data_IF_358411731284
#
_entry.id   IF_358411731284
#
_cell.length_a   1.000
_cell.length_b   1.000
_cell.length_c   1.000
_cell.angle_alpha   90.00
_cell.angle_beta   90.00
_cell.angle_gamma   90.00
#
_symmetry.space_group_name_H-M   'P 1'
#
loop_
_entity.id
_entity.type
_entity.pdbx_description
1 polymer ?
#
# COMPACT_ATOMS: atom_id res chain seq x y z
N UNK A 1 26.51 -18.72 14.62
CA UNK A 1 25.09 -18.33 13.77
C UNK A 1 25.12 -18.48 12.10
N UNK A 2 26.11 -19.01 11.70
CA UNK A 2 26.57 -18.85 10.15
C UNK A 2 25.58 -20.49 9.03
N UNK A 3 25.52 -21.04 10.38
CA UNK A 3 25.00 -22.61 9.86
C UNK A 3 23.90 -22.98 9.48
N UNK A 4 22.80 -22.18 9.45
CA UNK A 4 21.16 -22.47 9.35
C UNK A 4 21.11 -21.81 7.78
N UNK A 5 21.81 -20.82 7.31
CA UNK A 5 21.72 -20.49 6.27
C UNK A 5 22.28 -21.43 4.93
N UNK A 6 23.42 -21.96 5.54
CA UNK A 6 24.12 -23.44 4.94
C UNK A 6 23.58 -24.29 4.31
N UNK A 7 22.50 -24.82 5.59
CA UNK A 7 22.02 -25.80 5.28
C UNK A 7 20.43 -26.05 4.09
N UNK A 8 19.44 -24.64 4.11
CA UNK A 8 18.87 -24.94 3.09
C UNK A 8 18.96 -24.76 1.61
N UNK A 9 20.14 -24.87 1.25
CA UNK A 9 20.60 -24.69 -0.37
C UNK A 9 21.17 -25.83 -0.65
N UNK A 10 21.91 -26.36 1.01
CA UNK A 10 22.32 -28.41 0.32
C UNK A 10 20.94 -29.25 0.38
N UNK A 11 19.85 -28.16 0.71
CA UNK A 11 18.65 -29.53 1.33
C UNK A 11 18.11 -29.60 0.31
N UNK A 12 17.83 -28.84 -0.32
CA UNK A 12 17.28 -28.67 -1.95
C UNK A 12 17.68 -29.22 -3.08
N UNK A 13 18.64 -29.58 -2.80
CA UNK A 13 19.55 -29.80 -4.34
C UNK A 13 19.67 -31.86 -3.78
N UNK A 14 19.50 -32.19 -2.63
CA UNK A 14 19.46 -33.34 -1.96
C UNK A 14 17.81 -34.13 -2.17
N UNK A 15 17.11 -33.17 -1.74
CA UNK A 15 15.54 -33.22 -2.59
C UNK A 15 14.81 -33.70 -3.80
N UNK A 16 15.98 -32.85 -4.43
CA UNK A 16 15.77 -32.75 -6.07
C UNK A 16 16.04 -34.22 -6.55
N UNK A 17 17.53 -35.29 -5.88
CA UNK A 17 17.33 -36.27 -6.10
C UNK A 17 16.97 -37.96 -5.42
N UNK A 18 16.48 -37.71 -4.32
CA UNK A 18 16.34 -38.39 -3.26
C UNK A 18 14.74 -38.39 -2.77
N UNK A 19 14.11 -37.36 -2.85
CA UNK A 19 12.40 -37.43 -3.45
C UNK A 19 12.02 -36.37 -4.38
N UNK A 20 12.00 -36.75 -5.84
CA UNK A 20 11.44 -35.84 -7.00
C UNK A 20 10.34 -35.50 -6.84
N UNK A 21 8.83 -36.38 -5.81
CA UNK A 21 7.42 -35.61 -5.32
C UNK A 21 7.76 -34.18 -4.59
N UNK A 22 8.41 -34.53 -4.14
CA UNK A 22 8.44 -33.48 -2.50
C UNK A 22 9.33 -32.07 -3.05
N UNK A 23 10.35 -32.39 -4.10
CA UNK A 23 11.08 -31.26 -4.65
C UNK A 23 10.13 -30.73 -5.88
N UNK A 24 8.83 -31.30 -6.44
CA UNK A 24 8.12 -30.90 -7.45
C UNK A 24 7.07 -30.29 -6.64
N UNK A 25 6.21 -30.34 -5.56
CA UNK A 25 5.39 -29.79 -4.42
C UNK A 25 6.35 -28.48 -3.95
N UNK A 26 7.27 -28.41 -3.51
CA UNK A 26 8.03 -27.44 -2.79
C UNK A 26 8.34 -26.39 -4.16
N UNK A 27 8.51 -26.71 -5.04
CA UNK A 27 9.30 -25.88 -6.60
C UNK A 27 8.13 -25.45 -7.23
N UNK A 28 6.97 -26.38 -7.20
CA UNK A 28 5.67 -26.09 -8.40
C UNK A 28 5.22 -23.87 -8.15
N UNK A 29 4.86 -24.04 -6.78
CA UNK A 29 4.23 -22.53 -7.01
C UNK A 29 4.99 -21.16 -7.71
N UNK A 30 6.52 -21.55 -7.62
CA UNK A 30 7.64 -20.52 -7.45
C UNK A 30 7.68 -20.74 -9.48
N UNK A 31 7.81 -21.61 -9.83
CA UNK A 31 7.76 -21.97 -11.06
C UNK A 31 6.38 -21.86 -11.88
N UNK A 32 5.25 -21.87 -11.14
CA UNK A 32 4.24 -21.07 -12.03
C UNK A 32 4.02 -19.59 -11.98
N UNK A 33 4.60 -18.96 -10.72
CA UNK A 33 4.80 -17.75 -10.46
C UNK A 33 5.77 -17.06 -11.85
N UNK A 34 6.88 -17.97 -11.56
CA UNK A 34 7.97 -17.59 -12.90
C UNK A 34 7.46 -17.56 -14.67
N UNK A 35 6.34 -18.60 -14.29
CA UNK A 35 5.66 -18.70 -15.98
C UNK A 35 4.97 -17.53 -15.96
N UNK A 36 3.71 -17.49 -14.87
CA UNK A 36 2.62 -16.71 -14.94
C UNK A 36 3.31 -15.17 -15.06
N UNK A 37 4.24 -14.56 -14.74
CA UNK A 37 5.35 -13.78 -14.85
C UNK A 37 5.83 -13.65 -16.16
N UNK A 38 6.39 -14.52 -16.79
CA UNK A 38 6.86 -14.27 -18.21
C UNK A 38 5.78 -14.12 -19.22
N UNK A 39 4.38 -14.83 -18.84
CA UNK A 39 3.65 -14.66 -20.16
C UNK A 39 2.78 -13.61 -20.26
N UNK A 40 2.79 -12.89 -19.10
CA UNK A 40 2.33 -11.64 -18.54
C UNK A 40 2.84 -10.72 -19.38
N UNK A 41 4.62 -10.64 -18.78
CA UNK A 41 5.77 -10.00 -19.62
C UNK A 41 5.64 -9.72 -21.34
N UNK A 42 5.23 -11.24 -21.73
CA UNK A 42 5.15 -11.19 -23.54
C UNK A 42 3.42 -11.01 -23.92
N UNK A 43 3.04 -10.76 -22.94
CA UNK A 43 1.38 -10.36 -23.76
C UNK A 43 1.73 -8.66 -23.79
N UNK A 44 2.28 -7.85 -22.39
CA UNK A 44 2.36 -6.79 -22.38
C UNK A 44 3.34 -6.02 -23.09
N UNK A 45 4.68 -6.92 -23.37
CA UNK A 45 5.46 -6.32 -24.64
C UNK A 45 4.92 -6.60 -26.12
N UNK A 46 4.07 -7.35 -26.24
CA UNK A 46 3.38 -7.33 -27.56
C UNK A 46 2.36 -5.88 -27.77
N UNK A 47 1.65 -5.43 -26.66
CA UNK A 47 1.33 -4.98 -26.76
C UNK A 47 1.91 -2.99 -26.54
N UNK A 48 3.07 -3.12 -26.09
CA UNK A 48 4.15 -1.81 -26.12
C UNK A 48 4.89 -1.96 -27.58
N UNK A 49 5.02 -2.73 -28.36
CA UNK A 49 5.57 -2.56 -29.53
C UNK A 49 4.37 -2.23 -30.55
N UNK A 50 3.14 -2.14 -30.29
CA UNK A 50 1.89 -1.47 -31.34
C UNK A 50 1.80 -0.12 -30.83
N UNK A 51 1.60 0.19 -29.34
CA UNK A 51 1.63 1.77 -28.89
C UNK A 51 2.89 2.40 -29.49
N UNK A 52 4.40 2.15 -29.97
CA UNK A 52 5.25 2.85 -30.09
C UNK A 52 5.39 3.58 -31.69
N UNK A 53 4.30 2.58 -32.28
CA UNK A 53 4.10 3.31 -33.75
C UNK A 53 3.44 4.20 -34.37
N UNK A 54 2.15 4.85 -32.95
CA UNK A 54 1.00 6.18 -33.13
C UNK A 54 1.15 6.50 -31.94
N UNK A 55 1.96 7.45 -31.75
CA UNK A 55 2.01 8.82 -30.68
C UNK A 55 3.32 8.99 -30.39
N UNK A 56 3.34 10.28 -31.60
CA UNK A 56 4.94 11.09 -30.97
C UNK A 56 3.65 12.20 -30.69
N UNK A 57 3.71 12.33 -29.24
CA UNK A 57 3.59 13.08 -28.20
C UNK A 57 4.44 12.90 -27.00
N UNK A 58 5.77 13.24 -26.58
CA UNK A 58 6.25 13.10 -25.69
C UNK A 58 6.50 14.30 -25.18
N UNK A 59 5.31 15.06 -24.27
CA UNK A 59 5.04 16.07 -23.53
C UNK A 59 5.89 15.75 -22.23
N UNK A 60 6.93 16.61 -22.12
CA UNK A 60 7.60 16.45 -21.18
C UNK A 60 7.11 16.12 -19.67
N UNK A 61 7.68 15.01 -19.08
CA UNK A 61 7.28 14.57 -17.92
C UNK A 61 8.62 15.78 -16.78
N UNK A 62 7.67 17.07 -15.98
CA UNK A 62 8.32 17.25 -15.02
C UNK A 62 8.76 16.28 -14.10
N UNK A 63 10.07 16.26 -13.80
CA UNK A 63 10.82 15.34 -12.91
C UNK A 63 10.01 15.76 -11.67
N UNK A 64 9.45 14.77 -11.26
CA UNK A 64 8.89 14.50 -9.90
C UNK A 64 9.99 14.79 -8.68
N UNK A 65 9.83 15.22 -7.82
CA UNK A 65 10.51 15.94 -6.82
C UNK A 65 10.15 15.39 -5.60
N UNK A 66 10.46 14.67 -5.11
CA UNK A 66 9.52 13.58 -4.27
C UNK A 66 9.81 14.15 -2.83
N UNK A 67 8.53 14.40 -2.48
CA UNK A 67 8.71 14.81 -0.17
C UNK A 67 9.59 13.99 -0.13
N UNK A 68 9.66 14.01 1.37
CA UNK A 68 10.39 13.32 2.08
C UNK A 68 9.23 12.65 2.68
N UNK A 69 9.45 11.42 3.05
CA UNK A 69 8.20 10.64 3.93
C UNK A 69 8.65 9.63 5.09
N UNK A 70 10.25 10.16 5.64
CA UNK A 70 10.43 9.52 6.42
C UNK A 70 9.60 9.56 7.62
N UNK A 71 9.72 8.44 8.19
CA UNK A 71 9.10 8.17 9.48
C UNK A 71 9.91 8.74 10.68
N UNK A 72 9.00 9.16 11.43
CA UNK A 72 9.01 10.38 12.73
C UNK A 72 7.67 10.29 13.56
N UNK A 73 8.12 11.45 14.82
CA UNK A 73 7.11 11.56 15.62
C UNK A 73 6.41 12.57 14.57
N UNK A 74 4.87 12.68 14.74
CA UNK A 74 4.51 13.80 14.27
C UNK A 74 4.55 14.95 14.99
N UNK A 75 4.25 16.15 14.00
CA UNK A 75 4.35 17.73 14.40
C UNK A 75 3.59 18.07 15.19
N UNK A 76 2.49 17.47 15.90
CA UNK A 76 1.39 17.96 16.47
C UNK A 76 1.17 16.12 17.41
N UNK A 77 1.16 15.97 18.30
CA UNK A 77 1.23 14.84 19.30
C UNK A 77 0.34 14.69 20.14
N UNK A 78 -1.32 15.26 19.64
CA UNK A 78 -2.57 15.20 20.43
C UNK A 78 -3.76 14.63 19.74
N UNK A 79 -3.03 13.34 19.25
CA UNK A 79 -4.23 12.31 18.08
C UNK A 79 -5.53 11.80 19.49
N UNK A 80 -6.64 12.15 18.84
CA UNK A 80 -8.07 11.33 19.38
C UNK A 80 -7.68 10.17 20.16
N UNK A 81 -8.10 9.90 21.27
CA UNK A 81 -7.87 9.20 22.28
C UNK A 81 -8.53 7.84 21.27
N UNK A 82 -8.55 6.23 21.73
CA UNK A 82 -8.83 5.26 20.49
C UNK A 82 -10.06 4.97 20.74
N UNK A 83 -10.85 4.96 19.57
CA UNK A 83 -12.47 4.35 19.86
C UNK A 83 -12.85 3.08 20.44
N UNK A 84 -13.78 3.12 21.32
CA UNK A 84 -14.66 1.82 21.40
C UNK A 84 -14.60 0.96 20.92
N UNK A 85 -14.13 -0.32 21.18
CA UNK A 85 -13.50 -1.27 19.94
C UNK A 85 -15.03 -1.75 19.38
N UNK A 86 -16.21 -1.26 19.58
CA UNK A 86 -17.13 -1.63 19.03
C UNK A 86 -17.32 -0.89 17.79
N UNK A 87 -16.76 -0.14 17.62
CA UNK A 87 -16.52 1.04 16.57
C UNK A 87 -15.37 0.57 15.61
N UNK A 88 -13.95 0.17 16.72
CA UNK A 88 -13.24 -0.36 15.63
C UNK A 88 -11.67 -1.43 16.75
N UNK A 89 -11.27 -1.70 16.35
CA UNK A 89 -10.76 -2.61 17.31
C UNK A 89 -8.93 -3.46 16.48
N UNK A 90 -8.39 -4.19 17.04
CA UNK A 90 -7.13 -5.54 15.94
C UNK A 90 -7.95 -6.08 16.11
N UNK A 91 -7.87 -7.23 15.44
CA UNK A 91 -8.73 -8.91 15.69
C UNK A 91 -7.62 -9.61 14.95
N UNK A 92 -7.27 -10.95 15.10
CA UNK A 92 -6.63 -11.86 14.33
C UNK A 92 -7.96 -12.92 13.65
N UNK A 93 -7.28 -12.84 12.26
CA UNK A 93 -8.74 -13.74 11.48
C UNK A 93 -7.48 -14.36 10.54
N UNK A 94 -7.68 -15.32 10.57
CA UNK A 94 -6.87 -16.25 9.57
C UNK A 94 -5.62 -16.07 9.63
N UNK A 95 -4.79 -16.13 10.76
CA UNK A 95 -3.40 -15.56 10.68
C UNK A 95 -3.10 -14.22 9.89
N UNK A 96 -3.75 -13.54 9.79
CA UNK A 96 -4.06 -12.04 9.27
C UNK A 96 -4.55 -10.99 10.59
N UNK A 97 -3.79 -10.20 10.93
CA UNK A 97 -4.51 -8.97 11.51
C UNK A 97 -5.26 -7.99 10.84
N UNK A 98 -6.73 -8.05 11.50
CA UNK A 98 -7.57 -7.03 10.85
C UNK A 98 -8.07 -6.04 11.76
N UNK A 99 -7.65 -4.79 11.26
CA UNK A 99 -8.94 -3.33 11.62
C UNK A 99 -10.12 -3.65 11.07
N UNK A 100 -10.77 -3.67 12.16
CA UNK A 100 -12.46 -3.76 12.38
C UNK A 100 -12.99 -2.21 12.04
N UNK A 101 -14.39 -2.37 11.52
CA UNK A 101 -15.09 -1.52 11.48
C UNK A 101 -14.91 -0.74 9.93
N UNK A 102 -15.51 0.23 9.59
CA UNK A 102 -15.62 1.10 8.24
C UNK A 102 -16.13 0.65 7.56
N UNK A 103 -16.01 0.82 6.27
CA UNK A 103 -16.57 0.17 4.71
C UNK A 103 -15.87 -1.16 5.00
N UNK A 104 -15.25 -1.72 5.36
CA UNK A 104 -14.64 -2.76 5.20
C UNK A 104 -13.67 -3.67 6.41
N UNK A 105 -13.67 -4.81 7.52
CA UNK A 105 -12.63 -4.88 8.16
C UNK A 105 -10.90 -4.85 7.18
N UNK A 106 -10.32 -3.90 7.34
CA UNK A 106 -9.11 -3.90 6.54
C UNK A 106 -8.17 -4.39 7.65
N UNK A 107 -7.14 -5.49 6.21
CA UNK A 107 -6.19 -5.91 6.99
C UNK A 107 -4.79 -4.89 7.25
N UNK A 108 -4.37 -5.18 8.35
CA UNK A 108 -3.62 -3.95 8.48
C UNK A 108 -1.97 -4.47 9.11
N UNK A 109 -1.34 -3.47 8.46
CA UNK A 109 -0.08 -3.64 8.64
C UNK A 109 0.99 -2.41 9.14
N UNK A 110 1.71 -2.50 10.04
CA UNK A 110 2.76 -1.34 10.69
C UNK A 110 4.12 -1.46 10.08
N UNK A 111 4.56 -0.19 9.25
CA UNK A 111 5.88 -0.19 8.45
C UNK A 111 7.17 -0.57 9.49
N UNK A 112 6.94 -0.08 10.93
CA UNK A 112 7.64 -0.32 11.97
C UNK A 112 8.06 -0.92 12.83
N UNK A 113 7.04 -2.03 12.66
CA UNK A 113 7.11 -3.84 12.60
C UNK A 113 7.94 -4.70 12.11
N UNK A 114 8.33 -5.40 12.80
CA UNK A 114 9.04 -6.68 11.80
C UNK A 114 8.17 -8.10 11.44
N UNK A 115 8.44 -8.69 10.72
CA UNK A 115 9.74 -8.82 9.85
C UNK A 115 9.63 -7.32 9.17
N UNK A 116 9.20 -6.17 8.84
CA UNK A 116 8.84 -5.62 7.29
C UNK A 116 9.40 -4.67 7.94
N UNK A 117 10.22 -4.23 9.32
CA UNK A 117 10.65 -3.08 9.12
C UNK A 117 12.28 -2.93 8.95
N UNK A 118 12.87 -4.21 9.06
CA UNK A 118 14.28 -4.33 8.57
C UNK A 118 14.65 -4.40 7.44
N UNK A 119 13.29 -5.12 6.43
CA UNK A 119 13.38 -5.54 5.05
C UNK A 119 13.41 -3.74 4.04
N UNK A 120 14.25 -3.87 3.20
CA UNK A 120 14.45 -3.15 2.35
C UNK A 120 13.50 -2.45 1.45
N UNK A 121 13.21 -1.25 1.02
CA UNK A 121 12.38 -0.76 -0.04
C UNK A 121 13.72 0.26 -0.42
N UNK A 122 14.38 -1.05 -1.61
CA UNK A 122 15.32 0.19 -2.40
C UNK A 122 16.64 -0.18 -1.33
N UNK A 123 17.07 0.64 -1.41
CA UNK A 123 18.32 0.69 -0.16
C UNK A 123 17.83 0.99 0.96
N UNK A 124 16.61 1.87 1.04
CA UNK A 124 16.22 2.46 2.12
C UNK A 124 15.15 1.37 3.58
N UNK A 125 15.24 1.31 4.19
CA UNK A 125 14.49 0.37 5.30
C UNK A 125 13.04 0.86 5.10
N UNK A 126 12.17 -0.38 4.96
CA UNK A 126 10.77 0.05 5.13
C UNK A 126 10.28 0.52 6.16
N UNK A 127 11.43 0.66 7.84
CA UNK A 127 10.41 1.19 8.84
C UNK A 127 10.50 2.82 8.58
N UNK A 128 11.84 3.00 8.20
CA UNK A 128 11.70 4.64 8.19
C UNK A 128 10.83 5.05 6.84
N UNK A 129 10.87 4.32 5.66
CA UNK A 129 10.69 5.05 4.14
C UNK A 129 9.53 4.52 3.79
N UNK A 130 8.53 3.30 4.17
CA UNK A 130 7.46 2.17 3.38
C UNK A 130 6.41 2.39 3.32
N UNK A 131 6.18 3.96 4.50
CA UNK A 131 4.35 4.22 4.21
C UNK A 131 3.38 4.04 3.43
N UNK A 132 3.75 4.48 1.69
CA UNK A 132 3.61 4.18 0.43
C UNK A 132 2.82 2.57 0.38
N UNK A 133 4.16 1.83 0.44
CA UNK A 133 3.95 0.08 0.00
C UNK A 133 2.99 -0.52 1.03
N UNK A 134 3.11 -0.04 2.24
CA UNK A 134 2.55 -0.76 3.60
C UNK A 134 1.19 -0.20 3.58
N UNK A 135 0.55 0.77 2.81
CA UNK A 135 -0.54 1.26 3.07
C UNK A 135 -1.10 1.00 1.92
N UNK A 136 -0.46 0.34 0.37
CA UNK A 136 -0.81 -0.23 -0.61
C UNK A 136 -0.72 -1.47 -0.39
N UNK A 137 -0.08 -2.54 0.45
CA UNK A 137 -0.22 -4.09 0.76
C UNK A 137 -1.48 -3.99 1.84
N UNK A 138 -1.83 -3.24 2.23
CA UNK A 138 -3.08 -3.07 3.88
C UNK A 138 -4.54 -3.12 2.17
N UNK A 139 -4.47 -1.92 1.97
CA UNK A 139 -5.34 -1.89 0.57
C UNK A 139 -5.88 -3.01 -0.42
N UNK A 140 -4.62 -3.50 -1.34
CA UNK A 140 -4.91 -4.76 -1.74
C UNK A 140 -4.90 -5.42 -1.36
N UNK A 141 -4.31 -6.00 0.03
CA UNK A 141 -4.94 -7.59 0.79
C UNK A 141 -6.73 -7.29 1.26
N UNK A 142 -7.04 -6.48 1.25
CA UNK A 142 -8.18 -6.16 1.81
C UNK A 142 -9.01 -5.91 0.92
N UNK A 143 -8.98 -5.23 -0.33
CA UNK A 143 -9.89 -5.37 -1.50
C UNK A 143 -10.02 -6.39 -2.89
N UNK A 144 -8.70 -7.09 -2.38
CA UNK A 144 -8.67 -8.41 -3.29
C UNK A 144 -8.72 -9.84 -3.11
N UNK A 145 -8.38 -10.92 -3.89
CA UNK A 145 -8.65 -11.80 -3.16
C UNK A 145 -6.58 -12.75 -3.00
N UNK A 146 -5.78 -11.27 -3.26
CA UNK A 146 -4.55 -11.66 -2.94
C UNK A 146 -4.15 -10.83 -1.86
N UNK A 147 -3.27 -11.46 -0.35
CA UNK A 147 -2.33 -11.09 0.41
C UNK A 147 -1.25 -10.63 0.02
N UNK A 148 -0.76 -9.49 0.16
CA UNK A 148 0.26 -9.04 -0.44
C UNK A 148 0.97 -8.61 1.09
N UNK A 149 2.46 -8.78 1.54
CA UNK A 149 2.52 -8.32 2.89
C UNK A 149 3.93 -7.28 2.64
N UNK A 150 3.87 -5.99 3.16
CA UNK A 150 4.84 -4.92 3.11
C UNK A 150 5.77 -5.47 2.39
N UNK A 151 6.68 -6.22 2.57
CA UNK A 151 7.70 -6.49 2.01
C UNK A 151 7.91 -6.91 0.98
N UNK A 152 6.79 -7.77 0.65
CA UNK A 152 6.54 -7.82 -1.14
C UNK A 152 6.22 -7.18 -2.11
N UNK A 153 5.21 -6.16 -1.34
CA UNK A 153 4.88 -4.71 -1.96
C UNK A 153 6.10 -3.53 -2.41
N UNK A 154 6.76 -3.02 -1.32
CA UNK A 154 7.76 -3.07 -1.13
C UNK A 154 9.05 -3.18 -2.30
N UNK A 155 9.62 -4.44 -2.63
CA UNK A 155 10.32 -5.11 -3.33
C UNK A 155 9.88 -4.96 -4.79
N UNK A 156 8.32 -5.34 -5.32
CA UNK A 156 7.85 -4.78 -6.38
C UNK A 156 7.79 -3.55 -6.44
N UNK A 157 7.01 -2.48 -5.77
CA UNK A 157 7.21 -0.85 -5.82
C UNK A 157 8.58 -0.60 -6.45
N UNK A 158 9.62 -0.98 -5.57
CA UNK A 158 11.15 -0.79 -6.12
C UNK A 158 11.49 -1.39 -7.45
N UNK A 159 10.97 -2.22 -7.92
CA UNK A 159 11.63 -2.74 -9.31
C UNK A 159 10.67 -2.06 -10.18
N UNK A 160 9.09 -1.71 -9.72
CA UNK A 160 8.80 -0.37 -10.78
C UNK A 160 8.80 0.63 -10.59
N UNK A 161 10.02 1.40 -10.04
CA UNK A 161 10.50 2.75 -10.34
C UNK A 161 9.69 3.66 -9.13
N UNK A 162 8.83 2.90 -8.57
CA UNK A 162 8.34 3.93 -7.50
C UNK A 162 8.99 4.34 -6.28
N UNK A 163 10.12 3.90 -6.09
CA UNK A 163 10.67 3.43 -4.64
C UNK A 163 11.14 5.12 -5.05
N UNK A 164 11.63 6.31 -4.17
CA UNK A 164 11.89 7.72 -3.98
C UNK A 164 13.44 7.49 -2.90
N UNK A 165 14.57 7.58 -3.56
CA UNK A 165 15.73 7.21 -2.31
C UNK A 165 15.46 8.19 -1.91
N UNK A 166 15.84 7.61 -0.33
CA UNK A 166 15.97 8.20 1.39
C UNK A 166 14.68 9.18 1.07
N UNK A 167 13.48 9.54 0.35
CA UNK A 167 12.23 10.08 0.38
C UNK A 167 10.82 9.39 0.55
N UNK A 168 11.23 7.69 0.63
CA UNK A 168 10.34 6.93 0.49
C UNK A 168 9.31 6.34 -1.12
N UNK A 169 8.34 7.12 -1.12
CA UNK A 169 7.78 6.50 -2.06
C UNK A 169 7.40 7.75 -3.64
N UNK A 170 7.59 7.27 -4.84
CA UNK A 170 6.35 8.04 -5.77
C UNK A 170 5.41 8.22 -5.82
N UNK A 171 4.72 9.37 -6.46
CA UNK A 171 3.09 9.19 -5.96
C UNK A 171 2.44 8.80 -7.00
N UNK A 172 3.26 8.15 -8.32
CA UNK A 172 2.61 7.45 -9.13
C UNK A 172 2.63 5.89 -8.79
N UNK A 173 3.43 5.48 -7.45
CA UNK A 173 2.94 4.31 -6.71
C UNK A 173 1.74 4.05 -6.65
N UNK A 174 0.58 4.62 -6.14
CA UNK A 174 -0.67 4.74 -5.83
C UNK A 174 -2.03 3.85 -6.85
N UNK A 175 -1.73 4.89 -7.87
CA UNK A 175 -2.49 4.47 -9.47
C UNK A 175 -1.46 3.16 -9.91
N UNK A 176 -0.64 3.33 -9.90
CA UNK A 176 0.38 2.30 -10.65
C UNK A 176 0.14 0.87 -9.79
N UNK A 177 0.35 0.64 -8.65
CA UNK A 177 -0.13 -0.49 -7.75
C UNK A 177 -1.70 -0.91 -8.09
N UNK A 178 -2.50 -0.22 -8.16
CA UNK A 178 -3.93 -0.07 -7.39
C UNK A 178 -3.98 -0.97 -9.49
N UNK A 179 -3.64 -0.66 -10.70
CA UNK A 179 -4.13 -1.01 -11.81
C UNK A 179 -2.82 -2.11 -11.74
N UNK A 180 -2.30 -2.74 -11.16
CA UNK A 180 -0.95 -3.86 -11.11
C UNK A 180 -1.99 -5.03 -9.99
N UNK A 181 -2.85 -4.56 -9.59
CA UNK A 181 -3.81 -5.47 -8.86
C UNK A 181 -4.81 -5.36 -9.02
N UNK A 182 -5.40 -5.04 -9.92
CA UNK A 182 -7.05 -5.16 -10.54
C UNK A 182 -7.92 -3.95 -9.87
N UNK A 183 -7.26 -2.92 -9.39
CA UNK A 183 -8.02 -1.87 -8.88
C UNK A 183 -8.13 -0.64 -9.31
N UNK A 184 -9.12 0.16 -9.71
CA UNK A 184 -8.88 1.63 -9.94
C UNK A 184 -8.35 2.62 -9.13
N UNK A 185 -7.59 3.76 -9.45
CA UNK A 185 -7.09 4.98 -8.03
C UNK A 185 -7.39 5.94 -9.19
N UNK A 186 -8.48 7.00 -8.62
CA UNK A 186 -8.32 8.43 -9.63
C UNK A 186 -8.56 9.35 -8.92
N UNK A 187 -7.86 10.36 -8.71
CA UNK A 187 -7.61 11.77 -7.87
C UNK A 187 -8.98 12.02 -7.78
N UNK A 188 -9.40 12.20 -6.63
CA UNK A 188 -10.39 13.12 -6.05
C UNK A 188 -9.99 14.57 -5.89
N UNK A 189 -11.48 14.88 -6.74
CA UNK A 189 -11.65 16.32 -6.48
C UNK A 189 -12.08 16.59 -4.92
N UNK A 190 -11.17 17.56 -4.40
CA UNK A 190 -11.20 18.17 -2.63
C UNK A 190 -12.41 18.97 -2.27
N UNK A 191 -13.39 17.99 -2.15
CA UNK A 191 -15.19 18.69 -1.92
C UNK A 191 -14.66 19.44 -0.08
N UNK A 192 -16.05 19.13 0.45
CA UNK A 192 -15.89 19.69 2.24
C UNK A 192 -15.40 18.12 2.53
N UNK A 193 -15.82 18.48 4.40
CA UNK A 193 -15.37 17.43 5.53
C UNK A 193 -17.00 16.61 4.84
N UNK A 194 -18.07 17.32 4.38
CA UNK A 194 -19.43 16.08 4.37
C UNK A 194 -18.92 15.47 2.96
N UNK A 195 -18.42 16.11 1.63
CA UNK A 195 -18.80 15.46 1.10
C UNK A 195 -17.54 13.91 1.14
N UNK A 196 -16.32 14.01 1.50
CA UNK A 196 -15.19 12.97 1.91
C UNK A 196 -16.32 12.39 2.96
N UNK A 197 -17.24 12.50 3.86
CA UNK A 197 -17.86 11.80 4.69
C UNK A 197 -19.07 10.80 3.89
N UNK A 198 -19.08 11.26 3.15
CA UNK A 198 -20.49 11.04 2.03
C UNK A 198 -19.88 10.07 1.27
N UNK A 199 -19.30 9.81 0.81
CA UNK A 199 -18.33 8.83 0.23
C UNK A 199 -17.68 7.88 0.82
N UNK A 200 -17.40 8.09 1.53
CA UNK A 200 -16.69 6.81 2.94
C UNK A 200 -17.95 6.44 3.08
N UNK A 201 -19.29 7.02 3.24
CA UNK A 201 -20.64 6.05 3.52
C UNK A 201 -20.67 5.39 2.88
N UNK A 202 -20.85 5.46 1.40
CA UNK A 202 -20.91 4.75 0.09
C UNK A 202 -20.37 3.44 0.21
N UNK A 203 -18.94 3.72 0.84
CA UNK A 203 -18.30 2.47 0.96
C UNK A 203 -16.86 2.60 -0.41
N UNK A 204 -16.59 3.87 -0.53
CA UNK A 204 -15.24 4.05 -1.16
C UNK A 204 -14.14 4.37 -0.10
N UNK A 205 -13.51 3.85 -0.23
CA UNK A 205 -11.88 3.63 0.10
C UNK A 205 -10.61 5.10 -0.64
N UNK A 206 -9.92 5.39 0.45
CA UNK A 206 -9.31 6.33 -0.18
C UNK A 206 -7.58 6.64 0.46
N UNK A 207 -6.65 6.85 -0.75
CA UNK A 207 -5.40 6.95 0.14
C UNK A 207 -5.19 8.48 0.20
N UNK A 208 -4.73 8.50 0.81
CA UNK A 208 -4.70 10.08 1.30
C UNK A 208 -2.70 10.30 1.56
N UNK A 209 -2.16 10.99 0.53
CA UNK A 209 -0.89 12.27 1.10
C UNK A 209 -1.09 12.96 2.04
N UNK A 210 -0.82 13.11 3.07
CA UNK A 210 -0.12 14.27 4.06
C UNK A 210 0.47 14.73 4.42
N UNK A 211 0.42 15.93 4.79
CA UNK A 211 1.90 16.86 4.93
C UNK A 211 1.84 16.85 6.65
N UNK A 212 3.39 17.68 7.41
CA UNK A 212 3.24 18.14 8.80
C UNK A 212 2.03 18.31 8.82
N UNK A 213 1.91 17.58 10.21
CA UNK A 213 0.19 17.65 11.41
C UNK A 213 0.81 16.70 12.39
N UNK A 214 -0.56 15.81 12.49
CA UNK A 214 -0.78 14.81 13.62
C UNK A 214 -0.64 13.45 13.06
N UNK A 215 -0.26 13.07 11.72
CA UNK A 215 0.34 11.98 11.56
C UNK A 215 1.76 11.68 11.01
N UNK A 216 2.20 13.04 11.00
CA UNK A 216 3.56 13.13 10.49
C UNK A 216 4.34 14.34 10.51
N UNK A 217 5.74 14.37 10.49
CA UNK A 217 6.40 16.05 10.37
C UNK A 217 6.47 16.21 9.16
N UNK A 218 6.29 15.60 8.08
CA UNK A 218 7.01 14.99 7.18
C UNK A 218 5.92 14.68 6.10
N UNK A 219 6.15 13.88 4.56
CA UNK A 219 4.97 13.38 4.03
C UNK A 219 4.34 12.22 4.46
N UNK A 220 3.31 11.94 4.56
CA UNK A 220 3.43 10.43 4.73
C UNK A 220 1.80 9.83 3.72
N UNK A 221 2.02 8.40 3.93
CA UNK A 221 0.84 8.24 2.95
C UNK A 221 -0.53 7.07 3.99
N UNK A 222 -1.64 7.79 4.22
CA UNK A 222 -2.44 7.17 5.09
C UNK A 222 -3.72 6.46 4.27
N UNK A 223 -4.48 5.42 4.65
CA UNK A 223 -5.80 5.11 4.16
C UNK A 223 -6.84 5.15 5.32
N UNK A 224 -8.03 6.07 4.51
CA UNK A 224 -9.40 6.61 4.82
C UNK A 224 -10.34 5.36 4.50
N UNK A 225 -10.64 4.34 5.27
CA UNK A 225 -11.08 3.22 5.46
C UNK A 225 -12.90 3.11 6.01
N UNK A 226 -13.64 4.67 6.25
CA UNK A 226 -14.68 4.60 6.23
C UNK A 226 -15.29 5.95 7.47
N UNK A 227 -16.27 5.95 7.70
CA UNK A 227 -17.07 7.45 8.57
C UNK A 227 -17.40 6.34 10.13
N UNK A 228 -17.53 6.74 10.28
CA UNK A 228 -18.38 6.53 11.73
C UNK A 228 -19.81 7.33 11.73
N UNK A 229 -21.20 7.03 12.72
CA UNK A 229 -22.54 7.39 12.80
C UNK A 229 -22.01 9.13 13.70
N UNK A 230 -20.94 9.43 14.05
CA UNK A 230 -20.33 11.01 14.45
C UNK A 230 -20.10 11.28 13.37
N UNK A 231 -19.56 11.07 11.72
CA UNK A 231 -19.27 12.02 11.37
C UNK A 231 -17.59 12.24 11.26
N UNK A 232 -17.10 11.42 12.20
CA UNK A 232 -15.55 11.47 11.78
C UNK A 232 -15.30 10.11 10.66
N UNK A 233 -13.86 10.04 10.74
CA UNK A 233 -12.82 8.91 9.80
C UNK A 233 -12.56 8.44 10.49
N UNK A 234 -12.43 6.97 10.01
CA UNK A 234 -11.66 6.28 10.67
C UNK A 234 -10.46 5.58 9.42
N UNK A 235 -8.98 5.75 9.63
CA UNK A 235 -7.81 5.61 9.54
C UNK A 235 -7.32 4.37 9.58
N UNK A 236 -6.79 4.17 8.49
CA UNK A 236 -5.24 2.57 8.43
C UNK A 236 -4.45 3.36 8.42
N UNK A 237 -3.36 3.84 9.57
CA UNK A 237 -2.19 4.88 9.53
C UNK A 237 -0.97 3.57 9.41
N UNK A 238 0.04 3.57 8.43
CA UNK A 238 0.96 2.05 8.29
C UNK A 238 2.06 2.79 9.34
N UNK A 239 2.07 3.83 10.37
CA UNK A 239 2.88 4.01 10.91
C UNK A 239 2.72 3.72 12.48
N UNK A 240 1.77 4.17 13.01
CA UNK A 240 0.71 4.34 14.27
C UNK A 240 -0.35 3.35 14.62
N UNK A 241 -0.47 2.37 15.40
CA UNK A 241 -1.55 1.87 15.81
C UNK A 241 -2.73 2.55 16.37
N UNK A 242 -2.20 3.57 17.28
CA UNK A 242 -2.77 4.03 17.74
C UNK A 242 -3.60 5.37 17.18
N UNK A 243 -3.08 5.86 16.12
CA UNK A 243 -3.91 6.61 15.38
C UNK A 243 -4.92 5.54 14.53
N UNK A 244 -4.73 4.46 14.49
CA UNK A 244 -5.66 3.74 13.64
C UNK A 244 -6.60 3.29 14.41
N UNK A 245 -6.14 3.49 15.86
CA UNK A 245 -7.66 3.21 16.52
C UNK A 245 -8.06 4.08 16.91
N UNK A 246 -8.19 5.57 16.24
CA UNK A 246 -8.63 6.81 16.83
C UNK A 246 -9.63 7.28 15.79
N UNK A 247 -10.75 7.70 15.76
CA UNK A 247 -11.46 8.66 14.87
C UNK A 247 -11.29 10.16 14.77
N UNK A 248 -11.19 11.00 13.36
CA UNK A 248 -10.71 11.53 13.27
C UNK A 248 -11.10 12.79 12.00
N UNK A 249 -11.38 14.02 12.56
CA UNK A 249 -12.31 15.06 12.17
C UNK A 249 -12.19 15.48 10.95
N UNK A 250 -12.93 15.25 9.84
CA UNK A 250 -12.54 15.23 8.33
C UNK A 250 -11.91 16.53 7.74
N UNK A 251 -12.54 17.71 8.76
CA UNK A 251 -11.95 18.93 7.93
C UNK A 251 -10.02 18.83 8.33
N UNK A 252 -9.76 18.10 9.66
CA UNK A 252 -8.30 18.14 9.91
C UNK A 252 -7.55 17.31 8.88
N UNK A 253 -8.32 16.59 8.15
CA UNK A 253 -7.77 15.39 7.45
C UNK A 253 -7.20 15.96 5.91
N UNK A 254 -8.35 17.23 5.74
CA UNK A 254 -8.54 18.34 4.33
C UNK A 254 -7.40 18.96 4.89
N UNK A 255 -7.60 19.47 5.54
CA UNK A 255 -6.39 20.89 6.30
C UNK A 255 -4.65 20.02 6.45
N UNK A 256 -4.51 19.16 6.41
CA UNK A 256 -3.46 18.31 6.33
C UNK A 256 -2.83 17.45 5.23
N UNK A 257 -3.89 17.86 3.90
CA UNK A 257 -3.61 16.87 2.55
C UNK A 257 -2.15 17.69 2.41
N UNK A 258 -1.59 17.01 1.85
CA UNK A 258 -0.32 17.40 0.80
C UNK A 258 -0.63 18.30 -0.54
N UNK A 259 0.05 19.54 -0.41
CA UNK A 259 -0.05 20.55 -1.81
C UNK A 259 0.51 19.97 -2.66
N UNK A 260 0.94 18.68 -2.98
CA UNK A 260 1.27 17.74 -4.43
C UNK A 260 -0.44 17.94 -5.20
N UNK A 261 0.28 17.93 -6.66
CA UNK A 261 -1.53 18.21 -7.51
C UNK A 261 -0.89 17.23 -8.91
N UNK A 262 -0.11 16.22 -8.69
CA UNK A 262 0.48 15.15 -9.72
C UNK A 262 0.37 14.48 -9.53
N UNK A 263 -0.02 13.25 -10.80
CA UNK A 263 -0.25 11.79 -10.18
C UNK A 263 -0.98 11.27 -9.48
N UNK A 264 -2.26 12.45 -9.84
CA UNK A 264 -3.61 12.05 -8.54
C UNK A 264 -3.80 12.94 -7.29
N UNK A 265 -2.04 12.79 -6.98
CA UNK A 265 -1.94 13.47 -5.68
C UNK A 265 -3.36 14.99 -5.05
N UNK A 266 -3.67 14.97 -3.91
CA UNK A 266 -2.94 14.20 -2.51
C UNK A 266 -3.65 13.69 -1.93
N UNK A 267 -4.87 12.90 -2.93
CA UNK A 267 -5.92 11.86 -2.25
C UNK A 267 -6.66 11.17 -3.60
N UNK A 268 -6.68 9.97 -3.67
CA UNK A 268 -6.86 8.69 -4.46
C UNK A 268 -8.23 8.24 -4.14
N UNK A 269 -9.23 8.11 -4.69
CA UNK A 269 -10.63 7.19 -4.66
C UNK A 269 -10.30 5.33 -5.13
N UNK A 270 -9.86 4.79 -4.22
CA UNK A 270 -9.86 3.15 -4.99
C UNK A 270 -11.02 2.88 -4.81
N UNK A 271 -11.25 1.93 -5.99
CA UNK A 271 -12.64 0.88 -6.14
C UNK A 271 -12.02 -0.13 -6.87
N UNK A 272 -12.71 -1.52 -6.47
CA UNK A 272 -12.30 -2.23 -7.31
C UNK A 272 -13.48 -1.88 -8.78
N UNK A 273 -12.89 -2.71 -10.03
CA UNK A 273 -12.77 -2.75 -11.13
C UNK A 273 -14.10 -2.94 -11.23
N UNK A 274 -15.33 -2.57 -11.66
CA UNK A 274 -16.67 -3.15 -12.21
C UNK A 274 -16.93 -3.89 -13.21
N UNK A 275 -16.44 -5.41 -12.67
CA UNK A 275 -17.41 -6.29 -14.14
C UNK A 275 -18.33 -5.58 -14.04
N UNK A 276 -18.19 -4.65 -15.84
CA UNK A 276 -19.05 -4.41 -16.95
C UNK A 276 -20.52 -5.53 -17.04
N UNK A 277 -20.96 -5.34 -16.70
CA UNK A 277 -22.41 -6.74 -16.65
C UNK A 277 -22.69 -6.86 -18.28
#
# INVERSE_FOLDING_TARGET
MLAVVCVGAVELAVCKYADPQLYSTITEPVKDFSKKAANSLREFGSSLVAAVQTGNDASQAVPEEPVEQKAGAPELDDAPPAEDPVITEFVESEGLELLTGGVVDMVYYNQSEEPWASMPYGSDPIGGYGCGPTAMAMVVSSLTDQTVDPGQMAAWAAQQGYWAPHSGSYYTLIEGTANAYGLDAESWEIGTAEDLCSELAQGKIFVALMTKGHFTNSGHFIVLRGGTLEGKILVADPNSRERSLAAWEPQLILDELSPARYAGAPIWEISTHRETP
#
